data_IF_890037701637
#
_entry.id   IF_890037701637
#
_cell.length_a   1.000
_cell.length_b   1.000
_cell.length_c   1.000
_cell.angle_alpha   90.00
_cell.angle_beta   90.00
_cell.angle_gamma   90.00
#
_symmetry.space_group_name_H-M   'P 1'
#
loop_
_entity.id
_entity.type
_entity.pdbx_description
1 polymer ?
#
# COMPACT_ATOMS: atom_id res chain seq x y z
N UNK A 1 -68.72 53.42 -12.44
CA UNK A 1 -68.58 54.80 -12.95
C UNK A 1 -67.20 55.70 -12.73
N UNK A 2 -66.34 55.16 -13.30
CA UNK A 2 -64.75 55.32 -13.21
C UNK A 2 -63.61 54.78 -14.62
N UNK A 3 -63.75 54.78 -15.53
CA UNK A 3 -62.48 54.62 -16.00
C UNK A 3 -61.02 54.26 -16.04
N UNK A 4 -60.31 53.87 -16.82
CA UNK A 4 -58.56 54.20 -17.29
C UNK A 4 -57.97 53.47 -16.83
N UNK A 5 -57.19 52.24 -18.26
CA UNK A 5 -55.94 52.10 -18.62
C UNK A 5 -54.54 52.73 -17.41
N UNK A 6 -53.08 52.17 -18.16
CA UNK A 6 -52.77 50.97 -18.91
C UNK A 6 -50.96 50.61 -17.78
N UNK A 7 -50.56 49.98 -18.25
CA UNK A 7 -49.09 49.29 -18.43
C UNK A 7 -47.87 50.68 -17.72
N UNK A 8 -46.46 50.14 -17.54
CA UNK A 8 -45.76 49.14 -17.97
C UNK A 8 -44.67 49.17 -16.94
N UNK A 9 -44.03 47.54 -17.06
CA UNK A 9 -42.52 47.38 -16.23
C UNK A 9 -41.68 47.85 -17.01
N UNK A 10 -40.89 48.52 -16.11
CA UNK A 10 -39.21 47.93 -16.49
C UNK A 10 -37.93 49.14 -15.91
N UNK A 11 -37.43 48.77 -14.51
CA UNK A 11 -35.92 48.46 -14.65
C UNK A 11 -35.05 49.06 -14.86
N UNK A 12 -34.57 50.01 -12.98
CA UNK A 12 -32.94 49.09 -13.04
C UNK A 12 -32.66 50.33 -11.73
N UNK A 13 -31.77 50.01 -10.90
CA UNK A 13 -30.97 50.66 -9.95
C UNK A 13 -31.23 50.61 -8.28
N UNK A 14 -30.54 50.45 -7.56
CA UNK A 14 -28.89 50.11 -7.36
C UNK A 14 -29.00 49.59 -5.66
N UNK A 15 -28.54 48.67 -5.30
CA UNK A 15 -27.83 47.95 -4.10
C UNK A 15 -28.33 47.82 -2.75
N UNK A 16 -28.47 46.46 -2.32
CA UNK A 16 -28.08 46.55 -1.18
C UNK A 16 -27.62 44.71 -0.97
N UNK A 17 -26.52 44.91 -0.34
CA UNK A 17 -26.00 43.28 -0.51
C UNK A 17 -26.28 42.97 0.78
N UNK A 18 -26.65 41.64 0.87
CA UNK A 18 -27.25 40.51 2.19
C UNK A 18 -26.31 39.64 1.69
N UNK A 19 -25.93 39.61 2.82
CA UNK A 19 -24.26 38.17 2.59
C UNK A 19 -25.58 37.26 2.86
N UNK A 20 -25.77 35.55 2.32
CA UNK A 20 -26.51 34.59 2.41
C UNK A 20 -25.02 33.65 3.00
N UNK A 21 -25.49 33.25 4.41
CA UNK A 21 -24.26 32.31 4.65
C UNK A 21 -24.65 31.02 4.33
N UNK A 22 -24.59 30.46 2.87
CA UNK A 22 -24.70 29.01 2.72
C UNK A 22 -23.57 28.06 3.66
N UNK A 23 -24.43 27.92 4.78
CA UNK A 23 -24.12 26.25 5.61
C UNK A 23 -23.17 25.24 4.72
N UNK A 24 -21.73 25.64 5.29
CA UNK A 24 -20.91 24.14 4.90
C UNK A 24 -20.49 23.63 5.96
N UNK A 25 -21.38 23.06 6.90
CA UNK A 25 -21.68 21.79 7.87
C UNK A 25 -21.28 20.95 7.73
N UNK A 26 -20.98 19.92 6.17
CA UNK A 26 -21.77 19.07 5.42
C UNK A 26 -20.76 17.78 5.56
N UNK A 27 -19.47 18.65 5.25
CA UNK A 27 -18.01 17.91 4.68
C UNK A 27 -17.06 17.50 5.85
N UNK A 28 -17.47 17.29 6.94
CA UNK A 28 -16.18 16.92 7.88
C UNK A 28 -16.41 15.84 8.62
N UNK A 29 -17.67 15.19 8.71
CA UNK A 29 -17.57 13.86 9.25
C UNK A 29 -17.87 12.52 8.74
N UNK A 30 -17.39 12.71 7.20
CA UNK A 30 -17.31 11.34 6.07
C UNK A 30 -15.55 11.01 6.44
N UNK A 31 -14.92 12.13 6.09
CA UNK A 31 -13.71 11.37 6.20
C UNK A 31 -13.10 10.60 7.46
N UNK A 32 -13.56 10.71 8.76
CA UNK A 32 -13.39 9.99 10.12
C UNK A 32 -13.97 8.22 9.82
N UNK A 33 -15.16 8.09 8.69
CA UNK A 33 -15.89 7.29 8.65
C UNK A 33 -15.35 6.07 7.51
N UNK A 34 -15.07 6.42 6.99
CA UNK A 34 -13.85 5.82 5.68
C UNK A 34 -12.50 5.47 6.50
N UNK A 35 -11.99 6.34 7.11
CA UNK A 35 -10.86 5.42 8.00
C UNK A 35 -11.41 4.32 8.70
N UNK A 36 -12.47 4.59 9.54
CA UNK A 36 -13.11 3.48 10.59
C UNK A 36 -13.93 2.52 10.00
N UNK A 37 -14.46 2.18 8.77
CA UNK A 37 -14.60 1.26 7.60
C UNK A 37 -13.92 0.39 7.15
N UNK A 38 -12.84 0.72 7.36
CA UNK A 38 -11.24 -0.18 7.25
C UNK A 38 -11.79 -1.45 8.05
N UNK A 39 -12.12 -1.55 9.04
CA UNK A 39 -12.40 -2.56 10.09
C UNK A 39 -13.52 -3.90 9.66
N UNK A 40 -12.80 -4.28 9.11
CA UNK A 40 -12.74 -5.98 8.85
C UNK A 40 -12.12 -7.14 7.95
N UNK A 41 -10.57 -7.11 7.94
CA UNK A 41 -10.12 -7.87 8.00
C UNK A 41 -8.76 -8.71 8.77
N UNK A 42 -9.29 -9.39 9.81
CA UNK A 42 -8.60 -10.04 10.97
C UNK A 42 -7.23 -10.28 9.81
N UNK A 43 -6.98 -10.37 8.83
CA UNK A 43 -5.55 -10.80 8.77
C UNK A 43 -4.67 -9.98 8.43
N UNK A 44 -5.03 -8.47 8.54
CA UNK A 44 -4.28 -6.98 7.93
C UNK A 44 -3.90 -6.74 9.36
N UNK A 45 -5.21 -6.44 9.74
CA UNK A 45 -5.85 -5.19 11.25
C UNK A 45 -4.77 -5.34 12.00
N UNK A 46 -4.41 -6.72 12.29
CA UNK A 46 -3.47 -7.33 13.39
C UNK A 46 -1.82 -7.20 13.48
N UNK A 47 -1.91 -6.92 12.34
CA UNK A 47 0.49 -6.70 12.06
C UNK A 47 0.66 -5.88 12.62
N UNK A 48 1.89 -5.63 13.86
CA UNK A 48 2.15 -4.05 14.35
C UNK A 48 3.33 -4.34 13.27
N UNK A 49 3.07 -2.90 12.12
CA UNK A 49 4.35 -2.51 11.57
C UNK A 49 5.10 -1.05 11.80
N UNK A 50 4.92 -0.99 13.16
CA UNK A 50 5.27 -0.20 14.06
C UNK A 50 6.93 0.03 13.99
N UNK A 51 7.64 -1.42 14.53
CA UNK A 51 9.10 -1.66 14.88
C UNK A 51 9.45 -1.72 13.73
N UNK A 52 8.91 -2.61 12.03
CA UNK A 52 9.15 -2.52 10.72
C UNK A 52 9.82 -0.90 10.62
N UNK A 53 8.80 -0.52 10.65
CA UNK A 53 8.77 1.23 10.27
C UNK A 53 9.92 1.61 11.11
N UNK A 54 10.57 1.63 11.89
CA UNK A 54 11.71 2.11 12.68
C UNK A 54 13.01 2.10 12.03
N UNK A 55 13.08 1.20 10.89
CA UNK A 55 14.01 0.97 9.21
C UNK A 55 13.90 2.04 8.99
N UNK A 56 15.14 2.57 7.90
CA UNK A 56 15.52 3.93 7.39
C UNK A 56 14.49 3.29 5.97
N UNK A 57 13.95 4.28 5.25
CA UNK A 57 12.83 4.00 4.24
C UNK A 57 13.52 3.25 2.87
N UNK A 58 14.93 3.58 3.19
CA UNK A 58 15.47 3.42 1.88
C UNK A 58 15.81 1.36 2.02
N UNK A 59 15.49 1.18 3.16
CA UNK A 59 15.92 0.24 3.99
C UNK A 59 14.53 -0.68 3.56
N UNK A 60 13.57 0.00 3.65
CA UNK A 60 11.78 -0.80 3.53
C UNK A 60 11.73 -0.84 2.36
N UNK A 61 12.48 0.12 1.22
CA UNK A 61 12.30 0.17 0.23
C UNK A 61 12.98 -1.07 -0.57
N UNK A 62 13.77 -1.75 0.01
CA UNK A 62 14.49 -2.46 -0.78
C UNK A 62 14.02 -4.30 -0.18
N UNK A 63 13.91 -3.94 0.98
CA UNK A 63 12.45 -4.89 1.56
C UNK A 63 11.46 -4.79 0.30
N UNK A 64 10.51 -3.92 0.45
CA UNK A 64 9.87 -4.22 -0.31
C UNK A 64 9.85 -4.25 -1.74
N UNK A 65 11.19 -3.81 -2.63
CA UNK A 65 11.19 -4.68 -3.76
C UNK A 65 11.78 -5.97 -3.73
N UNK A 66 11.97 -6.72 -2.72
CA UNK A 66 12.64 -7.96 -2.32
C UNK A 66 11.48 -8.81 -2.11
N UNK A 67 10.31 -8.23 -1.76
CA UNK A 67 9.31 -9.31 -1.63
C UNK A 67 8.42 -8.93 -3.07
N UNK A 68 8.48 -7.84 -3.97
CA UNK A 68 7.57 -8.16 -5.29
C UNK A 68 8.45 -9.03 -6.58
N UNK A 69 9.93 -8.58 -6.15
CA UNK A 69 10.04 -9.86 -6.91
C UNK A 69 10.78 -11.41 -6.66
N UNK A 70 10.08 -11.51 -5.43
CA UNK A 70 9.63 -12.99 -5.21
C UNK A 70 11.35 -13.80 -5.04
N UNK A 71 11.90 -12.76 -4.04
CA UNK A 71 12.94 -13.43 -3.40
C UNK A 71 13.44 -13.97 -1.75
N UNK A 72 14.07 -14.11 -1.55
CA UNK A 72 14.43 -14.33 0.13
C UNK A 72 14.54 -12.89 0.22
N UNK A 73 13.72 -12.74 1.93
CA UNK A 73 13.85 -11.60 2.96
C UNK A 73 13.90 -12.17 4.46
N UNK A 74 14.87 -12.22 4.16
CA UNK A 74 15.62 -12.71 5.94
C UNK A 74 15.74 -11.30 6.79
N UNK A 75 15.03 -11.41 7.42
CA UNK A 75 15.05 -10.62 9.02
C UNK A 75 16.00 -11.22 10.04
N UNK A 76 16.72 -10.26 11.05
CA UNK A 76 17.89 -10.47 11.92
C UNK A 76 17.40 -9.80 12.89
N UNK A 77 17.45 -10.50 14.33
CA UNK A 77 16.85 -9.41 15.45
C UNK A 77 17.05 -10.66 16.74
N UNK A 78 18.08 -9.78 17.76
CA UNK A 78 18.21 -10.90 19.10
C UNK A 78 16.73 -10.59 19.82
N UNK A 79 15.42 -9.56 20.08
CA UNK A 79 14.84 -9.92 20.31
C UNK A 79 13.70 -10.91 19.11
N UNK A 80 13.07 -11.70 20.41
CA UNK A 80 12.07 -12.80 19.32
C UNK A 80 10.54 -12.01 18.93
N UNK A 81 10.14 -11.11 19.79
CA UNK A 81 8.97 -10.57 19.63
C UNK A 81 8.79 -9.24 18.67
N UNK A 82 9.98 -8.95 18.91
CA UNK A 82 10.41 -7.48 17.23
C UNK A 82 10.42 -8.64 16.19
N UNK A 83 10.75 -9.64 16.36
CA UNK A 83 11.89 -10.27 14.83
C UNK A 83 10.41 -11.04 14.25
N UNK A 84 9.12 -11.59 15.07
CA UNK A 84 8.40 -12.25 14.92
C UNK A 84 7.15 -10.69 14.34
N UNK A 85 7.00 -9.66 15.09
CA UNK A 85 6.27 -8.95 14.44
C UNK A 85 6.80 -8.41 13.19
N UNK A 86 7.66 -8.19 12.99
CA UNK A 86 8.44 -7.48 11.55
C UNK A 86 8.39 -8.58 10.65
N UNK A 87 8.26 -9.88 10.49
CA UNK A 87 8.43 -10.38 9.64
C UNK A 87 6.54 -10.86 9.42
N UNK A 88 5.88 -10.88 10.12
CA UNK A 88 4.30 -10.29 10.03
C UNK A 88 3.99 -9.47 9.13
N UNK A 89 4.86 -8.04 9.75
CA UNK A 89 4.54 -7.21 9.04
C UNK A 89 4.96 -7.05 7.34
N UNK A 90 5.31 -8.00 6.92
CA UNK A 90 5.82 -7.65 5.31
C UNK A 90 4.71 -8.48 4.59
N UNK A 91 4.24 -9.44 5.93
CA UNK A 91 2.59 -9.57 4.55
C UNK A 91 2.17 -8.30 4.48
N UNK A 92 1.62 -7.87 5.36
CA UNK A 92 0.60 -6.34 5.14
C UNK A 92 1.02 -5.74 4.42
N UNK A 93 2.64 -5.69 3.86
CA UNK A 93 2.97 -4.30 2.82
C UNK A 93 3.14 -5.01 1.59
N UNK A 94 2.96 -6.25 1.24
CA UNK A 94 2.07 -6.36 0.05
C UNK A 94 0.52 -6.65 -0.19
N UNK A 95 -0.21 -6.16 0.49
CA UNK A 95 -1.73 -6.24 0.11
C UNK A 95 -1.95 -5.84 -1.05
N UNK A 96 -2.81 -6.43 -1.94
CA UNK A 96 -3.73 -7.40 -2.19
C UNK A 96 -3.26 -8.69 -2.28
N UNK A 97 -2.14 -9.01 -1.77
CA UNK A 97 -0.99 -10.10 -2.44
C UNK A 97 -0.82 -10.63 -1.55
N UNK A 98 -0.81 -12.14 -1.31
CA UNK A 98 -0.50 -13.61 -0.19
C UNK A 98 0.56 -13.85 -0.56
N UNK A 99 1.78 -13.87 0.40
CA UNK A 99 2.99 -14.61 -0.22
C UNK A 99 2.57 -15.98 -0.44
N UNK A 100 3.48 -16.17 -1.60
CA UNK A 100 2.81 -18.44 -1.79
C UNK A 100 3.54 -19.16 -1.74
N UNK A 101 4.46 -18.82 -1.16
CA UNK A 101 6.07 -19.39 -1.00
C UNK A 101 6.38 -19.56 1.21
N UNK A 102 6.85 -20.77 1.62
CA UNK A 102 7.77 -20.45 2.52
C UNK A 102 7.30 -19.24 3.47
N UNK A 103 6.83 -19.04 4.38
CA UNK A 103 6.79 -18.10 5.78
C UNK A 103 6.99 -18.30 6.88
N UNK A 104 8.13 -17.89 7.71
CA UNK A 104 8.50 -18.72 9.11
C UNK A 104 8.73 -17.22 9.59
N UNK A 105 8.03 -16.87 10.57
CA UNK A 105 8.01 -15.64 11.58
C UNK A 105 9.72 -15.87 12.42
N UNK A 106 9.89 -17.58 12.77
CA UNK A 106 11.31 -17.78 13.69
C UNK A 106 11.19 -18.93 12.98
N UNK A 107 12.71 -18.84 12.18
CA UNK A 107 13.46 -20.24 11.57
C UNK A 107 13.85 -20.43 13.18
N UNK A 108 14.13 -21.71 13.55
CA UNK A 108 14.75 -22.45 14.50
C UNK A 108 16.35 -22.80 13.87
N UNK A 109 16.99 -22.61 14.80
CA UNK A 109 19.15 -23.38 14.31
C UNK A 109 18.88 -24.36 14.01
N UNK A 110 18.48 -25.04 13.83
CA UNK A 110 18.29 -26.58 13.41
C UNK A 110 17.75 -26.35 12.04
N UNK A 111 16.90 -25.74 11.38
CA UNK A 111 16.32 -25.37 9.65
C UNK A 111 17.00 -24.34 9.26
N UNK A 112 18.66 -23.94 9.93
CA UNK A 112 19.20 -22.86 8.90
C UNK A 112 19.51 -23.21 7.77
N UNK A 113 19.53 -24.56 7.36
CA UNK A 113 20.12 -24.88 5.92
C UNK A 113 18.50 -24.66 5.11
N UNK A 114 17.59 -24.39 5.14
CA UNK A 114 16.78 -23.88 4.70
C UNK A 114 16.67 -22.81 4.03
N UNK A 115 17.63 -21.81 4.36
CA UNK A 115 17.97 -20.44 3.55
C UNK A 115 18.74 -20.37 2.50
N UNK A 116 19.59 -21.22 2.10
CA UNK A 116 19.80 -21.98 1.51
C UNK A 116 19.13 -22.59 -0.30
N UNK A 117 17.90 -23.24 0.36
CA UNK A 117 16.83 -23.46 -0.65
C UNK A 117 16.99 -22.14 -1.94
N UNK A 118 16.90 -22.78 -3.10
CA UNK A 118 16.20 -22.30 -4.49
C UNK A 118 15.50 -21.34 -4.30
N UNK A 119 14.18 -21.31 -3.48
CA UNK A 119 13.12 -21.24 -3.20
C UNK A 119 12.95 -19.86 -2.70
N UNK A 120 12.08 -19.08 -3.05
CA UNK A 120 11.64 -17.71 -2.00
C UNK A 120 11.50 -18.37 -0.76
N UNK A 121 11.59 -17.71 0.44
CA UNK A 121 11.33 -17.54 1.41
C UNK A 121 11.36 -16.54 2.56
N UNK A 122 10.50 -15.86 2.79
CA UNK A 122 10.49 -15.39 4.06
C UNK A 122 10.54 -15.50 5.42
N UNK A 123 11.46 -15.46 6.24
CA UNK A 123 11.58 -15.73 7.65
C UNK A 123 12.25 -14.84 8.35
N UNK A 124 12.43 -14.69 9.98
CA UNK A 124 13.07 -14.55 10.97
C UNK A 124 13.98 -15.32 11.40
N UNK A 125 15.43 -14.87 11.33
CA UNK A 125 16.31 -15.39 12.06
C UNK A 125 17.15 -14.64 13.60
N UNK A 126 17.12 -15.43 14.71
CA UNK A 126 17.68 -14.85 15.93
C UNK A 126 19.12 -14.58 16.33
N UNK A 127 19.96 -14.65 15.05
CA UNK A 127 21.27 -14.56 15.27
C UNK A 127 21.28 -14.37 14.16
N UNK A 128 22.31 -13.71 14.17
CA UNK A 128 23.59 -12.89 12.74
C UNK A 128 24.06 -14.41 11.75
N UNK A 129 24.84 -15.35 13.18
CA UNK A 129 25.47 -16.36 12.64
C UNK A 129 25.48 -17.10 10.99
N UNK A 130 24.10 -16.50 10.74
CA UNK A 130 23.50 -17.87 9.88
C UNK A 130 24.01 -17.20 8.74
N UNK A 131 24.43 -16.04 8.64
CA UNK A 131 25.14 -15.60 7.40
C UNK A 131 26.72 -15.60 7.32
N UNK A 132 27.44 -16.43 8.09
CA UNK A 132 28.14 -16.95 8.00
C UNK A 132 28.57 -18.14 7.82
N UNK A 133 27.93 -19.10 8.36
CA UNK A 133 27.39 -20.41 8.38
C UNK A 133 26.76 -20.87 7.08
N UNK A 134 25.88 -20.37 6.15
CA UNK A 134 25.17 -20.66 4.76
C UNK A 134 24.84 -19.37 4.20
N UNK A 135 24.97 -20.07 2.50
CA UNK A 135 25.33 -19.27 1.76
C UNK A 135 23.39 -18.81 0.85
N UNK A 136 23.39 -17.36 1.45
CA UNK A 136 21.92 -17.08 1.15
C UNK A 136 22.23 -16.09 -0.37
N UNK A 137 21.42 -17.16 -1.30
CA UNK A 137 21.23 -16.63 -2.43
C UNK A 137 20.07 -15.91 -2.92
N UNK A 138 19.95 -15.02 -3.93
CA UNK A 138 18.90 -14.28 -4.27
C UNK A 138 17.76 -13.61 -3.16
N UNK A 139 18.40 -13.28 -2.45
CA UNK A 139 17.44 -12.43 -1.88
C UNK A 139 18.14 -11.16 -0.71
N UNK A 140 17.83 -10.94 0.25
CA UNK A 140 17.92 -9.48 1.07
C UNK A 140 17.91 -9.92 2.59
N UNK A 141 19.18 -9.79 3.21
CA UNK A 141 19.21 -9.75 5.17
C UNK A 141 19.52 -8.82 5.32
N UNK A 142 18.46 -8.77 6.36
CA UNK A 142 18.30 -7.30 6.87
C UNK A 142 18.57 -7.58 8.83
N UNK A 143 19.60 -6.48 9.08
CA UNK A 143 20.09 -6.16 10.66
C UNK A 143 18.69 -5.47 11.06
N UNK A 144 17.66 -5.95 11.98
CA UNK A 144 16.70 -5.29 12.65
C UNK A 144 17.28 -3.97 14.01
N UNK A 145 18.05 -5.19 14.28
CA UNK A 145 18.77 -4.24 15.47
C UNK A 145 19.46 -3.05 15.04
N UNK A 146 20.30 -3.36 14.22
CA UNK A 146 21.44 -2.43 13.56
C UNK A 146 21.23 -1.43 12.51
N UNK A 147 19.57 -1.39 12.43
CA UNK A 147 18.98 -1.23 11.08
C UNK A 147 19.87 -0.80 9.76
N UNK A 148 20.28 -2.43 9.77
CA UNK A 148 21.38 -2.26 8.21
C UNK A 148 21.07 -3.42 7.26
N UNK A 149 21.69 -3.26 6.29
CA UNK A 149 21.16 -4.52 5.21
C UNK A 149 22.68 -5.70 5.37
N UNK A 150 22.79 -6.42 5.72
CA UNK A 150 24.04 -7.13 6.01
C UNK A 150 24.37 -8.17 4.00
N UNK A 151 23.15 -7.91 3.31
CA UNK A 151 23.61 -8.87 2.40
C UNK A 151 22.19 -8.51 1.14
N UNK A 152 22.60 -8.60 -0.03
CA UNK A 152 21.78 -7.98 -1.02
C UNK A 152 22.01 -8.30 -2.37
N UNK A 153 21.12 -7.91 -3.55
CA UNK A 153 21.60 -8.72 -4.96
C UNK A 153 22.33 -7.31 -5.25
N UNK A 154 21.49 -6.46 -5.14
CA UNK A 154 21.79 -5.01 -6.09
C UNK A 154 21.01 -4.82 -6.79
N UNK A 155 20.32 -4.97 -7.41
CA UNK A 155 19.28 -4.54 -8.03
C UNK A 155 17.53 -4.36 -7.75
N UNK A 156 17.58 -3.88 -6.58
CA UNK A 156 16.42 -4.03 -5.32
C UNK A 156 15.69 -2.32 -5.85
N UNK A 157 16.26 -1.54 -6.13
CA UNK A 157 16.31 -0.28 -6.79
C UNK A 157 16.02 0.12 -8.36
N UNK A 158 15.67 -1.10 -8.76
CA UNK A 158 15.47 -1.12 -10.13
C UNK A 158 13.94 -1.58 -10.20
N UNK A 159 13.51 -2.71 -9.28
CA UNK A 159 12.14 -3.17 -9.37
C UNK A 159 10.82 -2.47 -9.21
N UNK A 160 10.99 -0.96 -8.88
CA UNK A 160 10.05 0.20 -8.39
C UNK A 160 10.71 1.28 -9.49
N UNK A 161 9.43 1.79 -10.57
CA UNK A 161 9.95 2.95 -11.44
C UNK A 161 9.99 4.11 -10.87
N UNK A 162 10.39 5.33 -11.31
CA UNK A 162 10.31 6.31 -10.34
C UNK A 162 9.03 6.86 -10.00
N UNK A 163 8.38 7.14 -10.87
CA UNK A 163 6.96 7.42 -10.45
C UNK A 163 6.00 6.46 -9.69
N UNK A 164 6.39 5.03 -9.43
CA UNK A 164 6.44 4.44 -8.15
C UNK A 164 6.66 4.49 -6.98
N UNK A 165 8.03 5.17 -7.24
CA UNK A 165 8.77 5.24 -5.73
C UNK A 165 8.37 6.89 -4.99
N UNK A 166 8.14 7.21 -6.21
CA UNK A 166 7.89 8.73 -5.42
C UNK A 166 6.62 8.48 -5.04
N UNK A 167 5.42 8.05 -5.43
CA UNK A 167 4.09 7.68 -4.37
C UNK A 167 4.38 6.88 -3.29
N UNK A 168 4.57 5.85 -3.29
CA UNK A 168 5.39 5.24 -2.50
C UNK A 168 6.22 5.85 -1.16
N UNK A 169 7.32 7.02 -1.47
CA UNK A 169 7.60 7.36 0.00
C UNK A 169 7.02 8.55 0.05
N UNK A 170 6.21 9.17 -0.70
CA UNK A 170 5.02 10.27 -0.67
C UNK A 170 4.31 9.71 0.82
N UNK A 171 3.72 8.74 0.64
CA UNK A 171 2.79 7.77 0.82
C UNK A 171 2.84 7.40 2.50
N UNK A 172 4.69 6.40 2.65
CA UNK A 172 5.53 6.15 3.72
C UNK A 172 5.67 7.07 4.42
N UNK A 173 6.05 8.31 4.20
CA UNK A 173 6.40 9.78 4.64
C UNK A 173 4.96 10.30 5.17
N UNK A 174 3.80 10.07 5.14
CA UNK A 174 3.13 10.84 5.73
C UNK A 174 2.82 10.12 6.67
N UNK A 175 2.71 8.53 6.82
CA UNK A 175 1.99 7.79 7.23
C UNK A 175 3.15 7.40 8.65
N UNK A 176 4.19 7.38 8.28
CA UNK A 176 5.37 7.44 9.66
C UNK A 176 4.91 8.94 10.38
N UNK A 177 4.23 9.65 9.71
CA UNK A 177 4.25 11.38 10.89
C UNK A 177 3.16 10.88 11.54
N UNK A 178 1.98 10.34 11.26
CA UNK A 178 0.93 9.93 12.29
C UNK A 178 1.39 9.53 13.68
N UNK A 179 0.69 9.91 14.50
CA UNK A 179 1.07 9.80 15.99
C UNK A 179 0.80 8.21 16.37
N UNK A 180 2.23 7.56 16.96
CA UNK A 180 2.33 5.93 17.13
C UNK A 180 1.39 5.22 18.14
N UNK A 181 0.78 6.76 18.93
CA UNK A 181 -0.27 5.96 19.68
C UNK A 181 -1.91 5.83 19.68
N UNK A 182 -2.00 5.92 18.17
CA UNK A 182 -3.29 5.29 17.75
C UNK A 182 -2.88 3.96 16.79
N UNK A 183 -4.13 3.43 17.81
CA UNK A 183 -4.28 2.06 16.76
C UNK A 183 -4.63 2.18 15.08
N UNK A 184 -4.28 3.29 14.55
CA UNK A 184 -4.19 3.35 13.40
C UNK A 184 -3.06 3.73 12.76
N UNK A 185 -1.99 3.98 13.40
CA UNK A 185 -0.75 3.78 12.71
C UNK A 185 -0.45 2.84 11.98
N UNK A 186 -0.72 1.40 12.75
CA UNK A 186 -0.30 0.30 11.58
C UNK A 186 -0.82 0.62 10.43
N UNK A 187 -2.38 0.61 10.46
CA UNK A 187 -3.69 1.26 9.52
C UNK A 187 -2.52 1.95 8.10
N UNK A 188 -2.45 3.20 8.62
CA UNK A 188 -1.90 4.26 7.91
C UNK A 188 -0.86 3.59 7.12
N UNK A 189 0.40 2.82 7.53
CA UNK A 189 1.13 2.62 7.36
C UNK A 189 0.91 1.28 6.31
N UNK A 190 -0.04 0.43 6.78
CA UNK A 190 -0.19 -0.35 5.81
C UNK A 190 -1.30 -0.12 4.31
N UNK A 191 -1.73 0.74 4.21
CA UNK A 191 -2.22 1.89 3.50
C UNK A 191 -1.83 2.53 2.15
N UNK A 192 -0.64 2.83 3.04
CA UNK A 192 0.76 3.64 2.52
C UNK A 192 1.45 2.90 1.08
N UNK A 193 1.25 1.01 1.86
CA UNK A 193 1.77 0.39 0.54
C UNK A 193 0.57 0.27 -0.46
N UNK A 194 -0.61 0.00 0.23
CA UNK A 194 -1.45 -0.36 -0.86
C UNK A 194 -2.11 0.89 -1.97
N UNK A 195 -1.92 2.25 -1.55
CA UNK A 195 -2.06 2.81 -2.83
C UNK A 195 -1.05 2.86 -3.66
N UNK A 196 0.15 2.16 -3.67
CA UNK A 196 1.03 2.19 -4.44
C UNK A 196 -0.16 0.84 -5.44
N UNK A 197 -0.19 -0.25 -4.88
CA UNK A 197 -0.93 -1.11 -6.00
C UNK A 197 -2.09 -0.77 -6.30
N UNK A 198 -3.44 0.00 -5.76
CA UNK A 198 -4.44 0.16 -6.23
C UNK A 198 -4.19 1.35 -7.33
N UNK A 199 -3.31 2.41 -7.62
CA UNK A 199 -2.68 3.13 -8.65
C UNK A 199 -2.40 2.50 -9.78
N UNK A 200 -1.70 1.58 -9.37
CA UNK A 200 -0.94 0.09 -10.53
C UNK A 200 -1.93 -0.16 -11.10
N UNK A 201 -3.00 -0.97 -10.66
CA UNK A 201 -3.61 -2.00 -10.42
C UNK A 201 -5.51 -1.44 -10.74
N UNK A 202 -5.33 -0.21 -11.13
CA UNK A 202 -6.62 0.05 -11.37
C UNK A 202 -7.14 -0.09 -12.43
N UNK A 203 -8.59 -0.54 -12.10
CA UNK A 203 -9.13 -1.53 -13.52
C UNK A 203 -8.77 -2.66 -14.16
N UNK A 204 -7.57 -3.66 -12.68
CA UNK A 204 -7.71 -4.84 -13.30
C UNK A 204 -8.70 -6.02 -13.80
N UNK A 205 -9.95 -5.57 -12.43
CA UNK A 205 -10.77 -6.26 -12.92
C UNK A 205 -12.22 -6.38 -14.57
N UNK A 206 -11.75 -5.27 -15.40
CA UNK A 206 -12.00 -5.22 -16.72
C UNK A 206 -11.40 -6.07 -17.54
N UNK A 207 -9.86 -6.59 -16.75
CA UNK A 207 -9.03 -7.18 -17.78
C UNK A 207 -9.60 -8.87 -17.71
N UNK A 208 -10.15 -9.21 -16.48
CA UNK A 208 -10.82 -11.05 -16.74
C UNK A 208 -12.10 -10.80 -17.45
N UNK A 209 -12.00 -11.47 -18.37
CA UNK A 209 -12.63 -11.91 -19.24
C UNK A 209 -12.68 -13.48 -19.40
N UNK A 210 -14.52 -13.85 -19.03
CA UNK A 210 -14.31 -15.64 -19.17
C UNK A 210 -13.19 -16.05 -18.44
N UNK A 211 -12.86 -16.13 -16.91
CA UNK A 211 -11.97 -16.12 -16.22
C UNK A 211 -10.42 -16.39 -16.53
N UNK A 212 -10.47 -15.75 -17.14
CA UNK A 212 -8.90 -14.91 -17.70
C UNK A 212 -8.44 -13.63 -17.82
N UNK A 213 -7.33 -13.50 -17.48
CA UNK A 213 -6.73 -12.44 -17.38
C UNK A 213 -6.33 -12.09 -18.56
N UNK A 214 -6.29 -11.05 -19.05
CA UNK A 214 -5.85 -10.38 -20.22
C UNK A 214 -4.90 -9.60 -20.00
N UNK A 215 -3.80 -9.88 -20.02
CA UNK A 215 -2.71 -9.61 -19.72
C UNK A 215 -1.90 -8.42 -20.28
N UNK A 216 -1.62 -8.78 -21.71
CA UNK A 216 -1.05 -7.76 -22.62
C UNK A 216 -2.10 -6.47 -22.86
N UNK A 217 -3.58 -6.98 -22.22
CA UNK A 217 -4.16 -5.71 -23.10
C UNK A 217 -3.94 -4.74 -21.40
N UNK A 218 -4.21 -5.42 -20.58
CA UNK A 218 -4.21 -4.41 -18.95
C UNK A 218 -2.67 -3.94 -19.09
N UNK A 219 -1.44 -4.56 -19.35
CA UNK A 219 -0.40 -3.54 -18.91
C UNK A 219 -0.64 -2.30 -20.26
N UNK A 220 -0.96 -2.55 -21.52
CA UNK A 220 -1.13 -1.76 -22.69
C UNK A 220 -2.16 -0.48 -22.17
N UNK A 221 -3.01 -0.59 -21.47
CA UNK A 221 -3.79 0.12 -20.81
C UNK A 221 -2.81 1.39 -19.91
N UNK A 222 -2.05 1.35 -19.62
CA UNK A 222 -1.40 1.57 -18.65
C UNK A 222 -0.32 3.10 -19.45
N UNK A 223 -0.72 4.10 -19.14
CA UNK A 223 0.18 5.33 -20.04
C UNK A 223 1.62 5.26 -19.77
N UNK A 224 2.29 5.02 -18.26
CA UNK A 224 3.36 5.30 -17.70
C UNK A 224 4.06 3.55 -18.01
N UNK A 225 5.56 4.30 -19.31
CA UNK A 225 6.05 3.35 -20.09
C UNK A 225 7.13 2.41 -18.66
N UNK A 226 6.98 3.43 -17.51
CA UNK A 226 7.69 2.79 -16.45
C UNK A 226 6.88 1.49 -15.46
N UNK A 227 5.44 2.29 -15.76
CA UNK A 227 4.73 1.02 -14.56
C UNK A 227 3.91 -0.16 -15.81
N UNK A 228 4.37 -0.01 -17.22
CA UNK A 228 4.58 -0.81 -18.16
C UNK A 228 5.53 -2.00 -17.64
N UNK A 229 6.51 -1.65 -17.90
CA UNK A 229 7.88 -2.56 -17.57
C UNK A 229 7.66 -2.86 -16.46
N UNK A 230 7.25 -2.40 -15.44
CA UNK A 230 7.27 -3.26 -13.84
C UNK A 230 5.99 -4.43 -14.44
N UNK A 231 4.95 -3.88 -14.85
CA UNK A 231 3.52 -4.93 -14.53
C UNK A 231 4.17 -6.21 -15.77
N UNK A 232 5.36 -5.99 -16.33
CA UNK A 232 5.40 -6.93 -17.59
C UNK A 232 6.06 -8.27 -17.13
N UNK A 233 6.37 -8.12 -16.21
CA UNK A 233 7.15 -8.69 -14.76
C UNK A 233 6.52 -9.28 -14.35
N UNK A 234 6.28 -8.01 -13.36
CA UNK A 234 5.31 -8.38 -12.15
C UNK A 234 4.15 -9.47 -12.17
N UNK A 235 3.50 -9.24 -13.32
CA UNK A 235 2.35 -9.95 -13.88
C UNK A 235 2.35 -11.80 -14.28
N UNK A 236 3.73 -11.90 -14.68
CA UNK A 236 4.55 -13.00 -14.16
C UNK A 236 5.00 -14.00 -12.99
N UNK A 237 4.71 -13.37 -12.20
CA UNK A 237 4.80 -13.68 -10.39
C UNK A 237 4.12 -14.49 -10.60
N UNK A 238 4.10 -15.66 -9.04
CA UNK A 238 3.58 -16.53 -8.69
C UNK A 238 2.18 -15.55 -7.89
N UNK A 239 2.63 -14.60 -6.98
CA UNK A 239 1.94 -14.14 -6.27
C UNK A 239 0.57 -13.12 -7.05
N UNK A 240 1.24 -12.34 -8.28
CA UNK A 240 0.75 -12.01 -9.04
C UNK A 240 -1.18 -12.51 -9.61
N UNK A 241 -0.48 -14.15 -10.17
CA UNK A 241 -1.42 -15.16 -10.52
C UNK A 241 -1.98 -15.72 -9.96
N UNK A 242 -1.58 -15.79 -8.25
CA UNK A 242 -2.26 -16.22 -7.13
C UNK A 242 -3.83 -15.25 -7.13
N UNK A 243 -3.43 -13.92 -6.77
CA UNK A 243 -3.79 -12.99 -6.69
C UNK A 243 -5.37 -12.75 -7.80
N UNK A 244 -4.75 -13.17 -9.28
CA UNK A 244 -5.90 -13.26 -10.24
C UNK A 244 -6.90 -14.72 -10.17
N UNK A 245 -6.41 -15.62 -9.86
CA UNK A 245 -6.99 -16.72 -9.44
C UNK A 245 -8.24 -17.06 -8.27
N UNK A 246 -7.42 -16.35 -7.20
CA UNK A 246 -8.28 -15.70 -6.51
C UNK A 246 -9.52 -14.72 -6.50
N UNK A 247 -9.39 -14.22 -7.29
CA UNK A 247 -10.29 -12.84 -7.46
C UNK A 247 -11.32 -13.33 -8.75
N UNK A 248 -11.01 -14.55 -9.42
CA UNK A 248 -11.73 -15.32 -10.51
C UNK A 248 -12.40 -15.88 -9.62
N UNK A 249 -12.17 -16.77 -8.41
CA UNK A 249 -12.95 -17.81 -7.76
C UNK A 249 -13.50 -17.05 -6.93
N UNK A 250 -13.11 -16.10 -5.92
CA UNK A 250 -13.68 -15.39 -5.06
C UNK A 250 -14.18 -13.67 -4.90
N UNK A 251 -14.28 -13.18 -6.13
CA UNK A 251 -14.27 -11.75 -6.05
C UNK A 251 -14.97 -10.75 -5.32
N UNK A 252 -15.56 -11.40 -4.01
CA UNK A 252 -16.15 -10.90 -2.69
C UNK A 252 -15.37 -10.70 -2.01
N UNK A 253 -13.97 -11.27 -1.68
CA UNK A 253 -12.97 -11.12 -0.80
C UNK A 253 -11.73 -9.89 -0.94
N UNK A 254 -11.99 -9.10 -2.20
CA UNK A 254 -11.40 -8.08 -3.24
C UNK A 254 -12.26 -6.79 -2.52
N UNK A 255 -13.57 -6.84 -2.28
CA UNK A 255 -14.18 -5.38 -2.21
C UNK A 255 -13.73 -4.95 -1.73
N UNK A 256 -12.77 -4.89 -0.87
CA UNK A 256 -11.91 -3.67 -0.06
C UNK A 256 -10.92 -2.99 -0.49
N UNK A 257 -9.83 -3.98 -1.57
CA UNK A 257 -9.12 -3.59 -2.04
C UNK A 257 -9.72 -2.74 -3.59
N UNK A 258 -10.88 -3.07 -4.17
CA UNK A 258 -11.92 -2.32 -4.88
C UNK A 258 -12.17 -1.10 -4.51
N UNK A 259 -12.67 -1.11 -3.64
CA UNK A 259 -12.69 0.52 -2.98
C UNK A 259 -11.79 1.37 -2.57
N UNK A 260 -10.50 0.70 -2.26
CA UNK A 260 -9.20 1.07 -2.02
C UNK A 260 -8.80 2.01 -3.74
N UNK A 261 -8.79 1.18 -4.94
CA UNK A 261 -8.50 1.62 -6.36
C UNK A 261 -9.96 2.88 -6.82
N UNK A 262 -10.95 2.60 -6.16
CA UNK A 262 -12.05 3.57 -6.24
C UNK A 262 -11.94 4.74 -5.90
N UNK A 263 -11.30 4.92 -4.47
CA UNK A 263 -10.94 5.80 -3.66
C UNK A 263 -9.07 6.69 -3.87
N UNK A 264 -8.26 5.95 -4.35
CA UNK A 264 -7.30 6.24 -4.89
C UNK A 264 -6.96 6.58 -6.71
N UNK A 265 -7.95 5.89 -7.28
CA UNK A 265 -8.12 6.37 -8.50
C UNK A 265 -9.07 7.86 -8.78
N UNK A 266 -9.32 8.66 -8.03
CA UNK A 266 -10.22 9.66 -8.50
C UNK A 266 -9.17 10.77 -8.22
N UNK A 267 -9.40 11.92 -8.95
CA UNK A 267 -8.30 13.18 -9.20
C UNK A 267 -8.19 13.81 -7.81
N UNK A 268 -9.45 13.39 -6.92
CA UNK A 268 -9.13 13.66 -5.37
C UNK A 268 -7.96 13.17 -4.74
N UNK A 269 -7.33 11.79 -5.04
CA UNK A 269 -6.33 11.59 -4.16
C UNK A 269 -5.36 12.32 -3.70
N UNK A 270 -4.73 12.92 -5.21
CA UNK A 270 -3.86 14.23 -4.56
C UNK A 270 -4.49 14.99 -2.98
N UNK A 271 -5.68 15.62 -3.23
CA UNK A 271 -6.43 16.18 -1.86
C UNK A 271 -6.66 15.25 -1.24
N UNK A 272 -6.71 14.22 -0.57
CA UNK A 272 -6.75 13.47 0.02
C UNK A 272 -5.79 12.88 1.01
N UNK A 273 -4.70 13.12 0.35
CA UNK A 273 -3.71 12.74 0.69
C UNK A 273 -2.82 14.32 1.54
N UNK A 274 -3.42 15.32 1.26
CA UNK A 274 -3.07 16.70 1.00
C UNK A 274 -4.55 16.64 2.42
N UNK A 275 -5.30 16.64 2.28
CA UNK A 275 -6.14 16.53 3.79
C UNK A 275 -5.90 15.94 4.79
N UNK A 276 -5.50 14.70 5.07
CA UNK A 276 -4.61 13.39 5.58
C UNK A 276 -3.22 14.14 6.26
N UNK A 277 -2.56 15.28 5.50
CA UNK A 277 -1.78 16.26 6.10
C UNK A 277 -2.21 17.48 6.62
N UNK A 278 -3.07 18.00 6.76
CA UNK A 278 -3.92 19.04 7.07
C UNK A 278 -4.78 18.72 8.45
N UNK A 279 -5.41 17.47 8.51
CA UNK A 279 -5.75 17.22 9.67
C UNK A 279 -4.54 16.92 10.92
N UNK A 280 -3.09 16.73 10.57
CA UNK A 280 -2.21 16.58 11.22
C UNK A 280 -2.16 18.19 12.28
N UNK A 281 -2.24 19.19 11.69
CA UNK A 281 -2.11 20.67 11.60
C UNK A 281 -3.34 20.97 12.91
N UNK A 282 -4.09 20.25 12.74
CA UNK A 282 -5.29 21.21 13.62
C UNK A 282 -5.69 20.10 14.42
N UNK A 283 -5.02 18.83 14.84
CA UNK A 283 -5.46 18.06 15.85
C UNK A 283 -3.76 17.60 16.55
#
# INVERSE_FOLDING_TARGET
MGEFESKNEKESQSNERVEESHNLDGICEESGDIILNLHHNPIYGNSDLKDLHDLPTEILQKIFSSLLLERKVILISCLLSKLSSCVEALQAMIYPFTWPYSFIPVLPKSLWDFVEAPTPIICGILSIEVINDYEIEHGIVVDLDEKCILKEEGDEDKALCTSMLKTWRKSITIAKNIPQNQETHSYCLTDAYVNMFAIVLKNYGDYIVNGNFQKEAFIRSRKSKGVRRFLNWFTDTTMFLTFVDAVITNSQDFSQFDEKIALYGTESSSLILDKLLDWKILN
#
